data_IF_307280478263
#
_entry.id   IF_307280478263
#
_cell.length_a   1.000
_cell.length_b   1.000
_cell.length_c   1.000
_cell.angle_alpha   90.00
_cell.angle_beta   90.00
_cell.angle_gamma   90.00
#
_symmetry.space_group_name_H-M   'P 1'
#
loop_
_entity.id
_entity.type
_entity.pdbx_description
1 polymer ?
#
# COMPACT_ATOMS: atom_id res chain seq x y z
N UNK A 1 13.67 -4.36 3.73
CA UNK A 1 14.33 -3.58 3.60
C UNK A 1 15.68 -3.51 2.77
N UNK A 2 15.49 -2.20 1.35
CA UNK A 2 16.08 -2.83 0.09
C UNK A 2 17.68 -2.54 0.14
N UNK A 3 18.28 -2.55 -0.02
CA UNK A 3 19.36 -1.49 0.19
C UNK A 3 20.07 -1.32 -1.64
N UNK A 4 20.16 -0.21 -1.75
CA UNK A 4 19.81 0.54 -3.34
C UNK A 4 20.54 2.13 -2.93
N UNK A 5 21.39 2.78 -4.09
CA UNK A 5 21.17 4.03 -5.06
C UNK A 5 19.83 4.43 -4.64
N UNK A 6 19.41 5.68 -4.38
CA UNK A 6 18.37 6.33 -4.74
C UNK A 6 18.20 7.06 -5.85
N UNK A 7 19.40 7.71 -6.29
CA UNK A 7 19.43 8.31 -7.64
C UNK A 7 19.53 7.48 -8.76
N UNK A 8 19.45 6.22 -8.38
CA UNK A 8 19.45 5.07 -9.17
C UNK A 8 18.43 4.39 -9.61
N UNK A 9 17.42 5.07 -11.14
CA UNK A 9 16.18 4.65 -11.39
C UNK A 9 15.91 3.35 -12.12
N UNK A 10 16.77 2.64 -12.22
CA UNK A 10 16.66 1.14 -12.35
C UNK A 10 16.89 0.37 -11.45
N UNK A 11 17.81 0.51 -10.53
CA UNK A 11 17.23 0.32 -9.55
C UNK A 11 16.00 0.18 -8.77
N UNK A 12 16.08 1.78 -8.39
CA UNK A 12 14.31 1.66 -7.87
C UNK A 12 12.97 1.04 -8.64
N UNK A 13 13.08 0.93 -9.78
CA UNK A 13 12.54 -0.09 -10.63
C UNK A 13 12.15 -1.17 -10.39
N UNK A 14 13.29 -1.69 -10.11
CA UNK A 14 13.60 -2.94 -9.38
C UNK A 14 12.91 -3.16 -8.68
N UNK A 15 13.21 -2.69 -7.56
CA UNK A 15 13.17 -2.83 -5.86
C UNK A 15 11.29 -2.15 -5.84
N UNK A 16 10.61 -1.39 -6.87
CA UNK A 16 9.80 -1.84 -6.61
C UNK A 16 9.21 -3.39 -7.35
N UNK A 17 9.48 -3.19 -8.48
CA UNK A 17 8.80 -5.01 -9.24
C UNK A 17 9.52 -5.78 -7.79
N UNK A 18 10.13 -6.12 -7.42
CA UNK A 18 10.70 -7.18 -6.05
C UNK A 18 9.18 -6.87 -5.51
N UNK A 19 9.24 -5.70 -4.51
CA UNK A 19 8.11 -5.67 -3.24
C UNK A 19 7.25 -5.94 -3.58
N UNK A 20 6.66 -5.51 -5.22
CA UNK A 20 4.89 -5.99 -5.94
C UNK A 20 5.18 -7.97 -5.77
N UNK A 21 6.15 -8.51 -6.21
CA UNK A 21 6.29 -9.74 -6.11
C UNK A 21 6.31 -10.24 -4.46
N UNK A 22 6.83 -9.94 -3.88
CA UNK A 22 7.06 -10.21 -2.21
C UNK A 22 5.95 -10.13 -1.05
N UNK A 23 4.76 -9.38 -1.93
CA UNK A 23 3.65 -8.77 -1.29
C UNK A 23 2.54 -9.78 -1.81
N UNK A 24 2.96 -10.10 -3.80
CA UNK A 24 1.90 -10.89 -4.24
C UNK A 24 2.20 -12.18 -3.36
N UNK A 25 3.11 -12.88 -3.32
CA UNK A 25 3.50 -14.33 -2.68
C UNK A 25 2.76 -13.99 -1.49
N UNK A 26 3.46 -13.04 -0.24
CA UNK A 26 2.41 -13.18 0.77
C UNK A 26 0.98 -13.42 1.14
N UNK A 27 0.49 -12.57 0.10
CA UNK A 27 -0.88 -12.76 -0.40
C UNK A 27 -1.88 -14.32 -0.53
N UNK A 28 -0.39 -14.60 -1.69
CA UNK A 28 -1.01 -15.66 -2.13
C UNK A 28 -0.92 -17.51 -0.89
N UNK A 29 -0.09 -17.03 0.31
CA UNK A 29 -0.01 -18.36 1.37
C UNK A 29 -0.57 -17.70 2.62
N UNK A 30 -1.85 -16.57 2.36
CA UNK A 30 -3.05 -16.48 3.32
C UNK A 30 -1.94 -15.30 4.53
N UNK A 31 -0.78 -14.77 4.03
CA UNK A 31 0.04 -13.58 4.44
C UNK A 31 -0.34 -12.20 4.45
N UNK A 32 -0.06 -11.08 4.83
CA UNK A 32 -0.55 -9.66 4.90
C UNK A 32 0.23 -9.18 4.11
N UNK A 33 -0.14 -8.08 3.68
CA UNK A 33 1.25 -7.10 2.65
C UNK A 33 1.68 -5.97 3.92
N UNK A 34 1.20 -6.13 5.12
CA UNK A 34 2.09 -5.51 6.16
C UNK A 34 1.79 -6.03 7.28
N UNK A 35 3.05 -6.19 8.17
CA UNK A 35 2.95 -6.27 9.47
C UNK A 35 2.81 -5.24 10.46
N UNK A 36 3.49 -4.01 10.64
CA UNK A 36 3.39 -2.97 11.62
C UNK A 36 3.76 -1.34 10.85
N UNK A 37 4.26 -1.50 9.78
CA UNK A 37 4.53 -0.55 9.32
C UNK A 37 3.71 0.20 8.07
N UNK A 38 1.83 -0.29 8.31
CA UNK A 38 1.15 0.29 7.21
C UNK A 38 1.34 -0.22 5.80
N UNK A 39 0.35 0.68 5.23
CA UNK A 39 -0.15 0.80 3.76
C UNK A 39 0.76 2.20 3.10
N UNK A 40 0.83 2.82 3.83
CA UNK A 40 1.12 4.25 3.32
C UNK A 40 0.71 4.71 1.96
N UNK A 41 1.40 5.29 0.97
CA UNK A 41 1.46 5.73 -0.37
C UNK A 41 2.04 4.26 -1.18
N UNK A 42 3.31 3.51 -0.78
CA UNK A 42 3.53 2.96 -1.33
C UNK A 42 2.76 1.27 -1.34
N UNK A 43 2.14 1.10 -0.65
CA UNK A 43 1.18 -0.47 -0.90
C UNK A 43 -0.09 -0.19 -1.09
N UNK A 44 -0.46 0.81 -1.35
CA UNK A 44 -2.26 1.37 -1.91
C UNK A 44 -2.55 0.08 -2.65
N UNK A 45 -2.05 0.02 -3.55
CA UNK A 45 -2.86 -1.19 -4.32
C UNK A 45 -3.24 -2.33 -3.68
N UNK A 46 -2.13 -2.86 -3.05
CA UNK A 46 -2.09 -4.17 -2.17
C UNK A 46 -2.81 -4.02 -1.20
N UNK A 47 -3.47 -3.07 -0.61
CA UNK A 47 -4.71 -2.74 0.43
C UNK A 47 -5.98 -3.35 -0.13
N UNK A 48 -6.05 -3.15 -1.43
CA UNK A 48 -7.47 -3.68 -2.59
C UNK A 48 -7.36 -5.10 -2.86
N UNK A 49 -6.03 -5.60 -3.02
CA UNK A 49 -5.80 -6.89 -3.00
C UNK A 49 -6.10 -7.92 -1.62
N UNK A 50 -5.74 -7.10 -1.15
CA UNK A 50 -5.74 -7.71 0.55
C UNK A 50 -7.25 -7.69 1.17
N UNK A 51 -8.00 -6.67 0.82
CA UNK A 51 -9.40 -6.23 1.97
C UNK A 51 -10.50 -6.24 0.99
N UNK A 52 -10.20 -6.11 -0.70
CA UNK A 52 -11.41 -6.56 -1.72
C UNK A 52 -12.26 -5.41 -1.25
N UNK A 53 -13.33 -5.74 -0.76
CA UNK A 53 -14.52 -4.70 -1.10
C UNK A 53 -14.47 -4.36 0.51
N UNK A 54 -14.17 -4.35 1.07
CA UNK A 54 -14.01 -3.78 2.45
C UNK A 54 -13.28 -2.11 2.78
N UNK A 55 -12.65 -1.84 1.56
CA UNK A 55 -12.16 -0.67 1.32
C UNK A 55 -12.86 0.35 0.95
N UNK A 56 -13.85 -0.20 0.90
CA UNK A 56 -15.11 0.81 0.52
C UNK A 56 -15.92 1.78 1.88
N UNK A 57 -15.94 0.31 2.69
CA UNK A 57 -16.03 1.03 4.13
C UNK A 57 -15.03 1.58 4.91
N UNK A 58 -14.00 1.31 4.82
CA UNK A 58 -12.70 2.29 4.84
C UNK A 58 -12.94 3.74 4.41
N UNK A 59 -13.22 3.57 2.93
CA UNK A 59 -13.42 5.31 2.33
C UNK A 59 -14.77 5.39 2.96
N UNK A 60 -15.97 5.18 2.96
CA UNK A 60 -17.27 5.88 3.98
C UNK A 60 -16.51 6.41 5.19
N UNK A 61 -16.43 5.68 6.20
CA UNK A 61 -15.18 5.93 7.69
C UNK A 61 -15.05 7.66 7.07
N UNK A 62 -13.84 7.33 6.27
CA UNK A 62 -12.70 8.46 5.54
C UNK A 62 -13.85 9.62 5.34
N UNK A 63 -14.67 9.45 4.68
CA UNK A 63 -15.98 10.80 3.77
C UNK A 63 -16.51 11.18 5.03
N UNK A 64 -17.01 10.37 6.22
CA UNK A 64 -17.71 10.61 6.94
C UNK A 64 -16.78 11.58 7.67
N UNK A 65 -16.05 11.62 8.52
CA UNK A 65 -14.72 11.75 9.09
C UNK A 65 -14.10 13.31 8.66
N UNK A 66 -14.00 13.24 7.78
CA UNK A 66 -12.70 14.10 7.16
C UNK A 66 -13.96 14.78 5.47
N UNK A 67 -14.66 14.81 5.20
CA UNK A 67 -15.24 15.32 4.28
C UNK A 67 -15.02 16.37 3.33
N UNK A 68 -14.01 17.32 3.93
CA UNK A 68 -12.97 18.26 2.74
C UNK A 68 -11.62 17.59 2.75
N UNK A 69 -11.70 16.23 3.24
CA UNK A 69 -9.81 15.59 2.69
C UNK A 69 -8.91 16.47 2.89
N UNK A 70 -8.94 17.12 4.27
CA UNK A 70 -7.93 17.59 4.29
C UNK A 70 -7.00 16.95 5.08
N UNK A 71 -7.15 15.71 6.28
CA UNK A 71 -6.57 14.68 6.54
C UNK A 71 -5.70 13.75 6.28
N UNK A 72 -4.82 14.79 5.41
CA UNK A 72 -3.53 13.97 5.03
C UNK A 72 -4.14 12.94 3.63
N UNK A 73 -4.08 13.61 2.24
CA UNK A 73 -5.06 13.49 1.48
C UNK A 73 -4.17 12.35 0.38
N UNK A 74 -4.72 11.34 0.01
CA UNK A 74 -4.59 10.40 -0.61
C UNK A 74 -3.59 9.26 -0.44
N UNK A 75 -3.45 9.71 0.87
CA UNK A 75 -1.84 8.64 1.64
C UNK A 75 -2.38 7.24 1.86
N UNK A 76 -3.48 6.95 1.80
CA UNK A 76 -3.89 5.45 1.78
C UNK A 76 -5.21 5.06 0.97
N UNK A 77 -6.02 5.66 1.06
CA UNK A 77 -7.77 5.59 0.03
C UNK A 77 -7.52 6.64 -1.18
#
# INVERSE_FOLDING_TARGET
>A
MFSIDPNSAEELAEVQRLSEEIITHALALDGTCTGEHGIGLGKRAALRREFGPAVEVMRAIKTALDPHGIMNPGKVL
#
